data_IF_023515793885
#
_entry.id   IF_023515793885
#
_cell.length_a   1.000
_cell.length_b   1.000
_cell.length_c   1.000
_cell.angle_alpha   90.00
_cell.angle_beta   90.00
_cell.angle_gamma   90.00
#
_symmetry.space_group_name_H-M   'P 1'
#
loop_
_entity.id
_entity.type
_entity.pdbx_description
1 polymer ?
#
# COMPACT_ATOMS: atom_id res chain seq x y z
N UNK A 1 -3.57 -36.50 8.24
CA UNK A 1 -2.23 -35.70 8.32
C UNK A 1 -2.67 -34.51 8.05
N UNK A 2 -2.06 -34.01 9.73
CA UNK A 2 -2.83 -32.48 9.94
C UNK A 2 -1.63 -31.72 8.73
N UNK A 3 -2.03 -31.50 7.63
CA UNK A 3 -1.09 -30.56 6.91
C UNK A 3 -0.93 -29.02 7.47
N UNK A 4 0.62 -28.96 7.41
CA UNK A 4 1.03 -27.72 8.06
C UNK A 4 0.68 -26.81 7.06
N UNK A 5 -0.28 -25.30 6.88
CA UNK A 5 -0.33 -24.65 6.56
C UNK A 5 0.39 -24.44 5.54
N UNK A 6 0.61 -23.62 4.53
CA UNK A 6 1.59 -23.37 3.25
C UNK A 6 1.64 -21.56 3.78
N UNK A 7 2.78 -20.99 3.87
CA UNK A 7 2.86 -19.66 4.35
C UNK A 7 2.29 -19.30 3.20
N UNK A 8 1.53 -18.10 3.24
CA UNK A 8 1.10 -17.18 1.73
C UNK A 8 1.93 -15.88 1.82
N UNK A 9 1.98 -14.96 0.51
CA UNK A 9 2.83 -14.40 0.18
C UNK A 9 3.98 -14.22 0.86
N UNK A 10 4.71 -15.44 0.27
CA UNK A 10 6.09 -15.92 0.55
C UNK A 10 6.42 -15.38 1.94
N UNK A 11 6.19 -15.37 2.70
CA UNK A 11 6.34 -14.83 4.00
C UNK A 11 7.02 -16.39 4.65
N UNK A 12 8.06 -15.91 5.46
CA UNK A 12 8.90 -16.98 6.27
C UNK A 12 8.16 -18.24 7.10
N UNK A 13 6.36 -17.90 7.66
CA UNK A 13 5.88 -18.62 8.58
C UNK A 13 4.76 -18.28 7.77
N UNK A 14 3.82 -19.47 8.18
CA UNK A 14 2.26 -19.24 8.47
C UNK A 14 1.68 -18.13 8.87
N UNK A 15 0.79 -17.01 8.94
CA UNK A 15 0.36 -16.60 10.04
C UNK A 15 -0.63 -17.01 11.29
N UNK A 16 -1.06 -16.52 12.58
CA UNK A 16 -1.68 -17.50 13.53
C UNK A 16 -3.25 -17.32 12.23
N UNK A 17 -4.19 -18.05 13.36
CA UNK A 17 -5.18 -18.47 13.17
C UNK A 17 -6.34 -16.55 12.82
N UNK A 18 -7.12 -16.31 12.45
CA UNK A 18 -8.01 -15.02 12.38
C UNK A 18 -6.79 -13.91 12.35
N UNK A 19 -5.86 -13.95 11.19
CA UNK A 19 -5.05 -12.82 10.43
C UNK A 19 -5.02 -13.09 9.48
N UNK A 20 -4.74 -11.60 8.30
CA UNK A 20 -4.40 -11.65 7.31
C UNK A 20 -3.10 -12.10 6.71
N UNK A 21 -2.24 -12.81 5.97
CA UNK A 21 -0.98 -12.28 5.14
C UNK A 21 -1.22 -11.36 4.61
N UNK A 22 0.39 -10.62 4.57
CA UNK A 22 0.13 -9.30 3.49
C UNK A 22 2.27 -8.83 3.05
N UNK A 23 2.45 -8.64 2.02
CA UNK A 23 3.89 -8.77 1.52
C UNK A 23 3.73 -7.98 1.06
N UNK A 24 4.28 -6.63 1.16
CA UNK A 24 4.49 -5.40 0.28
C UNK A 24 5.54 -5.14 0.12
N UNK A 25 6.76 -4.81 -1.03
CA UNK A 25 7.96 -3.80 -1.37
C UNK A 25 7.56 -2.80 -2.48
N UNK A 26 8.10 -1.90 -2.55
CA UNK A 26 8.48 -0.92 -3.06
C UNK A 26 9.15 -1.13 -4.67
N UNK A 27 9.02 -0.24 -5.44
CA UNK A 27 9.45 -0.54 -6.30
C UNK A 27 11.17 0.35 -6.50
N UNK A 28 11.89 -0.60 -7.59
CA UNK A 28 13.60 -0.17 -7.34
C UNK A 28 13.40 0.65 -8.77
N UNK A 29 13.94 2.03 -8.02
CA UNK A 29 14.25 3.25 -9.69
C UNK A 29 13.30 3.18 -9.89
N UNK A 30 13.35 3.29 -11.33
CA UNK A 30 12.32 3.36 -12.17
C UNK A 30 11.69 2.33 -13.42
N UNK A 31 12.40 1.15 -13.25
CA UNK A 31 12.47 -0.26 -13.82
C UNK A 31 11.63 -1.35 -13.03
N UNK A 32 11.81 -1.35 -11.89
CA UNK A 32 11.67 -2.56 -11.50
C UNK A 32 9.99 -1.53 -10.48
N UNK A 33 8.47 -1.94 -10.98
CA UNK A 33 7.57 -1.48 -9.93
C UNK A 33 7.00 -2.44 -9.03
N UNK A 34 6.26 -2.12 -8.15
CA UNK A 34 6.27 -2.59 -6.64
C UNK A 34 5.54 -3.70 -6.44
N UNK A 35 5.47 -4.46 -5.65
CA UNK A 35 4.80 -5.40 -5.42
C UNK A 35 4.33 -6.05 -3.83
N UNK A 36 2.30 -5.60 -4.05
CA UNK A 36 1.46 -5.72 -3.21
C UNK A 36 1.10 -7.32 -2.96
N UNK A 37 1.05 -8.48 -2.24
CA UNK A 37 0.58 -9.30 -2.29
C UNK A 37 -0.50 -9.49 -0.78
N UNK A 38 -1.72 -9.89 -0.91
CA UNK A 38 -2.50 -10.01 0.14
C UNK A 38 -3.63 -11.32 0.04
N UNK A 39 -3.33 -11.90 1.20
CA UNK A 39 -4.08 -13.39 1.58
C UNK A 39 -3.24 -14.22 0.22
N UNK A 40 -2.49 -14.78 0.08
CA UNK A 40 -1.42 -15.13 -0.96
C UNK A 40 -1.57 -14.94 -2.07
N UNK A 41 -2.79 -14.04 -2.10
CA UNK A 41 -3.10 -13.24 -4.35
C UNK A 41 -1.86 -11.99 -4.45
N UNK A 42 -0.96 -12.03 -5.46
CA UNK A 42 -0.38 -11.12 -5.85
C UNK A 42 -1.69 -9.81 -6.19
N UNK A 43 -2.15 -8.98 -6.01
CA UNK A 43 -3.22 -7.69 -5.96
C UNK A 43 -2.26 -6.50 -7.15
N UNK A 44 -0.82 -5.94 -6.74
CA UNK A 44 -0.46 -5.19 -7.40
C UNK A 44 0.75 -5.82 -7.59
N UNK A 45 1.22 -6.01 -8.70
CA UNK A 45 2.71 -5.81 -9.81
C UNK A 45 2.88 -5.40 -11.16
N UNK A 46 4.97 -4.98 -10.76
CA UNK A 46 4.72 -5.17 -12.74
C UNK A 46 4.19 -5.76 -13.30
N UNK A 47 4.30 -6.92 -13.34
CA UNK A 47 3.96 -8.39 -14.61
C UNK A 47 2.21 -8.30 -14.52
N UNK A 48 1.83 -7.70 -13.25
CA UNK A 48 0.00 -7.46 -13.65
C UNK A 48 -0.10 -6.02 -14.48
N UNK A 49 0.70 -5.34 -14.71
CA UNK A 49 1.19 -3.95 -15.08
C UNK A 49 0.12 -2.91 -14.82
N UNK A 50 -0.55 -2.85 -13.70
CA UNK A 50 -1.37 -2.29 -12.71
C UNK A 50 -0.74 -1.49 -11.38
N UNK A 51 0.26 -1.39 -12.05
CA UNK A 51 1.58 -0.19 -10.99
C UNK A 51 2.33 0.96 -11.47
N UNK A 52 2.20 2.26 -10.90
CA UNK A 52 2.72 3.17 -11.70
C UNK A 52 3.42 4.28 -10.58
N UNK A 53 3.89 5.18 -11.22
CA UNK A 53 5.37 6.38 -10.18
C UNK A 53 4.03 6.84 -9.51
N UNK A 54 4.62 7.23 -8.09
CA UNK A 54 3.75 7.35 -7.03
C UNK A 54 3.43 6.30 -5.78
N UNK A 55 2.41 6.38 -5.23
CA UNK A 55 1.67 5.78 -4.33
C UNK A 55 0.97 4.58 -4.98
N UNK A 56 1.01 2.95 -4.70
CA UNK A 56 0.44 2.23 -4.93
C UNK A 56 0.03 1.57 -4.03
N UNK A 57 -1.29 1.76 -3.84
CA UNK A 57 -2.61 1.66 -3.09
C UNK A 57 -3.71 0.17 -2.66
N UNK A 58 -3.36 -0.34 -2.17
CA UNK A 58 -4.64 -1.07 -1.98
C UNK A 58 -5.28 -1.24 -0.55
N UNK A 59 -6.83 -1.13 -0.91
CA UNK A 59 -7.54 -0.76 0.47
C UNK A 59 -8.11 -2.10 0.56
N UNK A 60 -8.59 -2.27 1.98
CA UNK A 60 -8.93 -3.46 2.03
C UNK A 60 -9.91 -4.26 3.45
N UNK A 61 -11.63 -4.10 3.24
CA UNK A 61 -12.10 -4.53 4.23
C UNK A 61 -11.04 -4.90 5.78
N UNK A 62 -11.45 -5.05 6.60
CA UNK A 62 -10.67 -5.49 7.81
C UNK A 62 -11.74 -6.65 8.60
N UNK A 63 -12.53 -6.84 8.23
CA UNK A 63 -13.47 -7.79 8.88
C UNK A 63 -13.74 -9.26 8.10
N UNK A 64 -13.54 -8.75 6.68
CA UNK A 64 -13.84 -10.26 5.75
C UNK A 64 -12.62 -9.96 4.99
N UNK A 65 -11.69 -9.21 4.88
CA UNK A 65 -10.45 -9.18 3.75
C UNK A 65 -10.97 -8.83 2.29
N UNK A 66 -11.80 -8.29 1.92
CA UNK A 66 -12.38 -7.91 0.71
C UNK A 66 -11.64 -6.80 0.06
N UNK A 67 -11.09 -6.45 -1.24
CA UNK A 67 -10.41 -5.85 -1.58
C UNK A 67 -11.54 -4.83 -2.21
N UNK A 68 -11.81 -3.35 -1.22
CA UNK A 68 -12.53 -2.34 -2.23
C UNK A 68 -12.21 -2.20 -3.41
N UNK A 69 -10.61 -1.45 -3.03
CA UNK A 69 -10.33 -0.36 -4.26
C UNK A 69 -8.83 -0.58 -4.51
N UNK A 70 -8.13 -0.60 -5.62
CA UNK A 70 -6.49 -1.08 -5.40
C UNK A 70 -5.91 -0.34 -7.32
N UNK A 71 -4.62 0.61 -6.80
CA UNK A 71 -4.58 1.28 -8.02
C UNK A 71 -2.92 2.26 -7.78
N UNK A 72 -2.82 3.24 -8.59
CA UNK A 72 -1.83 3.81 -7.77
C UNK A 72 -2.35 5.49 -8.40
N UNK A 73 -1.20 6.27 -7.34
CA UNK A 73 -2.09 8.01 -7.34
C UNK A 73 -0.25 8.58 -7.76
N UNK A 74 -0.38 8.56 -9.01
CA UNK A 74 0.80 9.38 -9.43
C UNK A 74 1.18 10.75 -8.92
N UNK A 75 1.85 10.61 -7.97
CA UNK A 75 2.73 11.65 -7.12
C UNK A 75 3.85 12.81 -8.34
N UNK A 76 3.63 12.76 -9.28
CA UNK A 76 4.68 13.50 -9.94
C UNK A 76 3.81 14.06 -11.02
N UNK A 77 2.99 13.53 -11.32
CA UNK A 77 2.31 14.35 -12.83
C UNK A 77 1.06 14.62 -12.46
N UNK A 78 0.17 13.54 -11.14
CA UNK A 78 -0.92 13.67 -10.67
C UNK A 78 -1.31 15.18 -10.44
N UNK A 79 -2.98 15.66 -9.98
CA UNK A 79 -3.18 16.72 -8.66
C UNK A 79 -2.70 16.27 -7.45
N UNK A 80 -3.14 17.08 -6.65
CA UNK A 80 -2.25 16.88 -5.17
C UNK A 80 -3.69 16.88 -4.13
N UNK A 81 -5.45 17.59 -4.75
CA UNK A 81 -6.50 17.21 -4.48
C UNK A 81 -7.22 16.24 -5.14
N UNK A 82 -7.40 15.70 -6.53
CA UNK A 82 -7.74 14.76 -6.09
C UNK A 82 -6.87 13.06 -5.53
N UNK A 83 -5.71 13.25 -5.43
CA UNK A 83 -4.95 12.27 -4.01
C UNK A 83 -5.52 12.34 -3.06
N UNK A 84 -5.64 13.85 -2.28
CA UNK A 84 -6.24 13.85 -0.93
C UNK A 84 -7.30 13.47 -0.99
N UNK A 85 -8.46 13.94 -1.66
CA UNK A 85 -9.86 13.67 -2.15
C UNK A 85 -9.64 11.88 -2.32
N UNK A 86 -9.07 11.36 -2.87
CA UNK A 86 -9.20 9.64 -2.95
C UNK A 86 -8.84 8.98 -1.58
N UNK A 87 -7.83 9.65 -0.67
CA UNK A 87 -7.58 9.33 0.53
C UNK A 87 -8.50 9.63 1.87
N UNK A 88 -9.19 10.72 1.82
CA UNK A 88 -10.32 11.01 2.74
C UNK A 88 -11.58 9.87 2.20
N UNK A 89 -11.70 9.80 1.09
CA UNK A 89 -12.50 8.43 0.67
C UNK A 89 -12.72 7.31 1.13
N UNK A 90 -11.51 6.63 1.51
CA UNK A 90 -11.18 5.83 2.51
C UNK A 90 -12.35 5.34 3.81
N UNK A 91 -13.29 4.69 3.63
CA UNK A 91 -14.06 4.74 4.70
C UNK A 91 -13.29 4.26 6.04
N UNK A 92 -13.63 4.64 7.29
CA UNK A 92 -13.02 4.10 8.54
C UNK A 92 -13.61 2.54 8.62
N UNK A 93 -11.87 2.09 8.79
CA UNK A 93 -11.93 0.62 9.75
C UNK A 93 -11.30 0.23 8.67
N UNK A 94 -10.68 1.07 7.00
CA UNK A 94 -9.99 -0.41 6.14
C UNK A 94 -9.02 -0.70 6.35
N UNK A 95 -8.03 -1.47 6.06
CA UNK A 95 -6.76 -1.94 5.97
C UNK A 95 -5.94 -1.25 4.71
N UNK A 96 -5.40 -0.40 4.65
CA UNK A 96 -4.68 0.44 3.47
C UNK A 96 -3.03 -0.02 4.02
N UNK A 97 -2.95 -0.76 2.39
CA UNK A 97 -1.20 -1.25 2.31
C UNK A 97 -0.87 -0.37 1.18
N UNK A 98 0.63 0.47 1.35
CA UNK A 98 1.26 1.48 0.32
C UNK A 98 2.43 0.91 -0.21
N UNK A 99 3.02 0.84 -1.44
CA UNK A 99 4.09 0.75 -1.88
C UNK A 99 4.31 1.57 -2.66
N UNK A 100 5.55 2.85 -2.40
CA UNK A 100 5.88 4.16 -3.21
C UNK A 100 6.95 3.18 -4.51
N UNK A 101 6.91 3.58 -5.62
CA UNK A 101 7.12 4.19 -6.90
C UNK A 101 7.73 4.77 -7.33
N UNK A 102 8.88 5.19 -8.26
CA UNK A 102 10.18 6.47 -8.33
C UNK A 102 10.33 7.65 -7.68
N UNK A 103 9.06 8.00 -7.75
CA UNK A 103 9.26 9.41 -6.38
C UNK A 103 7.41 9.64 -5.76
N UNK A 104 7.42 9.56 -4.61
CA UNK A 104 6.17 10.03 -3.86
C UNK A 104 5.70 11.03 -3.56
N UNK A 105 7.07 12.09 -3.49
CA UNK A 105 7.26 13.28 -3.00
C UNK A 105 6.89 14.57 -3.93
N UNK A 106 6.99 14.42 -5.23
CA UNK A 106 6.55 15.72 -5.73
C UNK A 106 5.21 16.53 -5.69
N UNK A 107 4.00 15.78 -4.70
CA UNK A 107 2.62 15.89 -4.82
C UNK A 107 2.34 16.10 -3.39
N UNK A 108 3.22 15.59 -2.64
CA UNK A 108 2.88 15.30 -1.46
C UNK A 108 2.75 16.76 -0.16
N UNK A 109 1.73 17.10 0.07
CA UNK A 109 0.97 18.00 0.56
C UNK A 109 1.29 17.54 1.79
N UNK A 110 1.24 18.76 2.83
CA UNK A 110 0.91 18.57 4.16
C UNK A 110 -0.21 18.15 4.88
N UNK A 111 -1.52 18.20 3.83
CA UNK A 111 -2.15 17.97 4.23
C UNK A 111 -2.29 16.12 3.93
N UNK A 112 -1.94 15.67 3.05
CA UNK A 112 -1.44 13.68 2.54
C UNK A 112 -0.60 13.63 3.63
N UNK A 113 0.06 14.17 4.11
CA UNK A 113 1.45 13.71 4.84
C UNK A 113 0.23 13.40 6.34
N UNK A 114 -0.42 14.70 6.95
CA UNK A 114 -1.09 14.21 8.07
C UNK A 114 -2.40 13.14 7.74
N UNK A 115 -2.83 12.91 6.80
CA UNK A 115 -3.66 11.64 6.51
C UNK A 115 -3.08 10.73 6.82
N UNK A 116 -2.14 10.28 6.43
CA UNK A 116 -1.00 9.39 6.83
C UNK A 116 -0.86 8.78 7.99
N UNK A 117 -0.64 10.05 8.77
CA UNK A 117 -0.20 10.27 10.05
C UNK A 117 -1.43 9.69 10.91
N UNK A 118 -2.76 9.96 10.46
CA UNK A 118 -3.84 9.79 10.80
C UNK A 118 -4.09 7.81 10.71
N UNK A 119 -3.77 7.76 9.71
CA UNK A 119 -3.65 5.93 9.80
C UNK A 119 -2.74 5.50 10.22
N UNK A 120 -1.45 6.10 10.86
CA UNK A 120 -0.73 5.50 12.08
C UNK A 120 0.27 5.38 11.27
N UNK A 121 0.91 6.25 10.17
CA UNK A 121 2.15 6.47 9.71
C UNK A 121 3.09 7.14 10.48
N UNK A 122 4.38 6.71 11.11
CA UNK A 122 5.50 7.54 11.53
C UNK A 122 6.92 7.95 10.92
N UNK A 123 6.53 7.40 9.78
CA UNK A 123 7.50 7.89 8.79
C UNK A 123 7.27 8.57 7.58
N UNK A 124 6.05 8.86 7.78
CA UNK A 124 4.99 9.97 6.12
C UNK A 124 6.11 11.18 6.24
N UNK A 125 6.04 11.64 7.78
CA UNK A 125 6.37 13.30 8.11
C UNK A 125 8.55 13.64 7.53
N UNK A 126 8.77 12.28 7.32
CA UNK A 126 10.28 12.37 6.63
C UNK A 126 10.64 12.06 5.58
N UNK A 127 9.46 11.48 4.74
CA UNK A 127 9.70 11.46 3.87
C UNK A 127 10.34 12.17 2.72
N UNK A 128 11.57 11.84 1.85
CA UNK A 128 12.15 12.75 0.94
C UNK A 128 11.98 11.84 -0.54
N UNK A 129 12.48 13.19 -1.20
CA UNK A 129 12.43 12.98 -2.84
C UNK A 129 13.36 11.21 -3.18
N UNK A 130 12.45 10.36 -3.93
CA UNK A 130 12.69 9.04 -4.29
C UNK A 130 13.11 8.28 -3.40
N UNK A 131 13.21 8.17 -1.82
CA UNK A 131 12.77 7.57 -0.95
C UNK A 131 11.83 6.33 -0.80
N UNK A 132 12.68 4.83 -1.11
CA UNK A 132 11.59 3.83 -0.93
C UNK A 132 10.70 3.84 0.35
N UNK A 133 9.56 3.51 0.18
CA UNK A 133 8.15 3.45 1.28
C UNK A 133 7.60 2.57 1.20
N UNK A 134 7.26 1.69 2.49
CA UNK A 134 6.29 0.70 2.43
C UNK A 134 5.05 1.31 3.60
N UNK A 135 3.96 1.21 3.27
CA UNK A 135 3.30 1.42 4.56
C UNK A 135 1.92 0.09 4.88
N UNK A 136 1.46 0.07 5.78
CA UNK A 136 0.42 -0.73 6.18
C UNK A 136 -0.30 -0.34 7.74
N UNK A 137 -1.30 0.23 7.09
CA UNK A 137 -1.96 1.22 7.98
C UNK A 137 -3.68 0.74 8.27
N UNK A 138 -4.19 1.64 8.93
CA UNK A 138 -6.02 1.14 9.22
C UNK A 138 -6.45 3.11 9.09
N UNK A 139 -7.28 3.16 7.95
CA UNK A 139 -7.97 4.20 7.80
C UNK A 139 -9.03 4.54 9.63
N UNK A 140 -8.76 5.72 10.33
CA UNK A 140 -9.78 5.63 11.25
C UNK A 140 -9.52 5.35 12.06
#
# INVERSE_FOLDING_TARGET
>A
ATTTPEPKCSLSKPCPPDSFAFSIHSGAATVVGPKICFDGKNIMSHILNNVGPGLNIVVINDTNGVIEKYGYLNMITGDSGEILAYLKDIKPGMIVLVASYDDATTKMTDEIRETFVEMGSTLIGSLNHRDNWVFAGRAG
#
